data_IF_102711111328
#
_entry.id   IF_102711111328
#
_cell.length_a   1.000
_cell.length_b   1.000
_cell.length_c   1.000
_cell.angle_alpha   90.00
_cell.angle_beta   90.00
_cell.angle_gamma   90.00
#
_symmetry.space_group_name_H-M   'P 1'
#
loop_
_entity.id
_entity.type
_entity.pdbx_description
1 polymer ?
#
# COMPACT_ATOMS: atom_id res chain seq x y z
N UNK A 1 5.96 -10.19 6.40
CA UNK A 1 6.63 -10.10 5.39
C UNK A 1 8.01 -9.26 5.35
N UNK A 2 8.27 -8.68 6.12
CA UNK A 2 9.45 -7.67 6.88
C UNK A 2 9.88 -8.36 7.85
N UNK A 3 9.08 -9.29 8.82
CA UNK A 3 10.18 -9.85 9.72
C UNK A 3 10.59 -11.20 8.94
N UNK A 4 10.14 -11.71 7.51
CA UNK A 4 10.49 -12.87 6.90
C UNK A 4 10.63 -12.77 5.63
N UNK A 5 11.46 -12.16 5.12
CA UNK A 5 11.60 -11.65 3.56
C UNK A 5 11.90 -13.30 2.74
N UNK A 6 11.96 -13.06 1.69
CA UNK A 6 11.60 -14.34 0.57
C UNK A 6 10.67 -15.36 0.73
N UNK A 7 9.60 -15.20 1.55
CA UNK A 7 8.38 -16.09 1.38
C UNK A 7 7.71 -15.66 0.62
N UNK A 8 7.01 -14.52 0.14
CA UNK A 8 5.81 -14.12 0.06
C UNK A 8 6.66 -13.38 -1.34
N UNK A 9 6.52 -13.32 -2.52
CA UNK A 9 6.40 -13.26 -3.99
C UNK A 9 5.32 -11.67 -4.55
N UNK A 10 4.68 -12.03 -3.20
CA UNK A 10 3.29 -10.55 -3.84
C UNK A 10 2.96 -10.19 -2.72
N UNK A 11 2.74 -8.54 -2.92
CA UNK A 11 1.71 -8.27 -1.59
C UNK A 11 0.88 -7.50 -2.02
N UNK A 12 -0.20 -7.99 -1.69
CA UNK A 12 -1.67 -7.19 -1.43
C UNK A 12 -2.44 -5.90 -0.42
N UNK A 13 -1.97 -4.69 -0.39
CA UNK A 13 -2.50 -4.06 0.71
C UNK A 13 -3.02 -2.82 0.17
N UNK A 14 -4.58 -3.35 0.78
CA UNK A 14 -6.12 -2.39 0.64
C UNK A 14 -6.01 -1.38 2.05
N UNK A 15 -6.41 -0.37 1.91
CA UNK A 15 -6.37 0.93 2.94
C UNK A 15 -5.45 0.57 4.46
N UNK A 16 -4.31 0.13 4.34
CA UNK A 16 -3.18 -0.12 5.25
C UNK A 16 -3.23 0.82 6.06
N UNK A 17 -3.56 0.67 7.64
CA UNK A 17 -3.36 1.23 8.88
C UNK A 17 -2.36 2.03 8.81
N UNK A 18 -1.57 2.58 8.44
CA UNK A 18 0.20 2.77 8.27
C UNK A 18 0.26 3.80 9.86
N UNK A 19 -0.68 4.65 10.45
CA UNK A 19 -0.76 5.63 11.68
C UNK A 19 -0.49 5.09 12.90
N UNK A 20 -1.14 4.35 12.87
CA UNK A 20 -0.91 2.72 13.99
C UNK A 20 0.34 2.91 14.95
N UNK A 21 0.48 3.20 16.29
CA UNK A 21 1.27 2.54 17.11
C UNK A 21 2.43 3.50 16.32
N UNK A 22 2.35 5.27 16.34
CA UNK A 22 2.91 6.03 16.37
C UNK A 22 3.91 5.83 14.86
N UNK A 23 3.20 5.96 13.84
CA UNK A 23 3.59 4.89 12.59
C UNK A 23 4.79 3.88 12.27
N UNK A 24 4.86 3.31 13.66
CA UNK A 24 5.37 2.19 13.65
C UNK A 24 6.19 1.30 12.14
N UNK A 25 4.99 1.00 11.64
CA UNK A 25 5.38 0.12 10.26
C UNK A 25 5.89 1.36 9.22
N UNK A 26 6.01 2.12 8.92
CA UNK A 26 6.41 3.26 8.39
C UNK A 26 7.48 3.37 8.85
N UNK A 27 8.10 3.81 10.10
CA UNK A 27 9.10 3.47 10.32
C UNK A 27 10.18 2.56 10.13
N UNK A 28 9.76 1.22 10.55
CA UNK A 28 10.56 -0.17 9.91
C UNK A 28 10.77 -0.21 8.62
N UNK A 29 9.32 0.37 7.62
CA UNK A 29 10.11 -0.09 6.60
C UNK A 29 10.93 0.92 5.86
N UNK A 30 11.41 1.73 6.42
CA UNK A 30 12.77 2.42 6.22
C UNK A 30 13.58 1.97 5.97
N UNK A 31 14.53 0.80 7.07
CA UNK A 31 15.62 -0.27 7.14
C UNK A 31 15.00 -1.25 6.08
N UNK A 32 13.75 -1.77 5.79
CA UNK A 32 14.00 -2.83 5.34
C UNK A 32 13.75 -2.62 3.42
N UNK A 33 15.03 -3.97 2.90
CA UNK A 33 15.37 -3.40 1.79
C UNK A 33 15.29 -4.74 1.23
N UNK A 34 14.77 -6.29 1.23
CA UNK A 34 14.00 -7.05 0.57
C UNK A 34 12.46 -7.25 0.44
N UNK A 35 11.87 -6.35 -0.26
CA UNK A 35 10.66 -6.48 -0.32
C UNK A 35 10.50 -7.17 -1.40
N UNK A 36 9.11 -7.73 -1.20
CA UNK A 36 8.42 -8.77 -2.58
C UNK A 36 8.77 -8.42 -4.10
N UNK A 37 8.67 -8.99 -4.67
CA UNK A 37 9.11 -8.67 -6.13
C UNK A 37 7.86 -8.39 -6.61
N UNK A 38 6.32 -8.00 -6.83
CA UNK A 38 5.57 -7.39 -6.73
C UNK A 38 4.83 -7.18 -5.37
N UNK A 39 4.50 -5.70 -5.49
CA UNK A 39 3.28 -5.00 -4.35
C UNK A 39 2.38 -4.08 -4.68
N UNK A 40 1.00 -4.61 -4.50
CA UNK A 40 -0.02 -3.14 -5.33
C UNK A 40 -0.57 -2.94 -3.47
N UNK A 41 -0.24 -1.42 -3.28
CA UNK A 41 -0.91 -1.27 -2.39
C UNK A 41 -1.85 0.29 -3.25
N UNK A 42 -3.31 0.41 -2.33
CA UNK A 42 -4.51 0.81 -2.39
C UNK A 42 -5.28 1.02 -1.16
N UNK A 43 -5.68 2.26 -1.72
CA UNK A 43 -6.52 3.83 -0.94
C UNK A 43 -7.55 4.36 -1.11
N UNK A 44 -8.49 4.54 -0.63
CA UNK A 44 -9.83 5.94 -1.33
C UNK A 44 -9.41 7.16 -0.49
N UNK A 45 -9.66 8.35 -0.95
CA UNK A 45 -9.36 9.53 -0.23
C UNK A 45 -10.45 9.93 0.92
N UNK A 46 -11.13 8.89 0.78
CA UNK A 46 -12.36 9.19 2.15
C UNK A 46 -12.65 8.08 2.51
N UNK A 47 -11.36 7.31 3.52
CA UNK A 47 -11.49 6.07 4.46
C UNK A 47 -12.18 6.46 5.35
N UNK A 48 -12.46 7.46 5.81
CA UNK A 48 -12.87 7.28 7.36
C UNK A 48 -14.00 8.52 7.17
N UNK A 49 -13.95 9.14 6.29
CA UNK A 49 -15.11 10.80 6.28
C UNK A 49 -14.92 11.77 7.41
N UNK A 50 -13.02 11.86 7.67
CA UNK A 50 -12.80 12.92 8.23
C UNK A 50 -11.61 13.34 7.86
N UNK A 51 -11.96 14.64 7.15
CA UNK A 51 -10.99 15.44 5.98
C UNK A 51 -9.30 15.05 6.73
N UNK A 52 -9.21 15.54 8.05
CA UNK A 52 -7.86 15.60 8.47
C UNK A 52 -7.22 13.78 7.99
N UNK A 53 -7.93 13.12 9.07
CA UNK A 53 -7.65 11.66 9.08
C UNK A 53 -7.63 11.21 7.45
N UNK A 54 -8.34 11.54 6.39
CA UNK A 54 -8.42 10.68 5.57
C UNK A 54 -7.05 10.98 4.68
N UNK A 55 -7.00 12.67 4.67
CA UNK A 55 -5.31 13.23 3.95
C UNK A 55 -4.54 12.70 5.25
N UNK A 56 -4.31 12.28 6.28
CA UNK A 56 -3.02 11.64 6.72
C UNK A 56 -2.87 9.95 6.27
N UNK A 57 -4.15 9.60 6.27
CA UNK A 57 -3.52 7.97 5.51
C UNK A 57 -3.42 7.79 4.34
N UNK A 58 -4.07 8.65 3.53
CA UNK A 58 -3.44 9.04 2.10
C UNK A 58 -2.08 9.21 2.00
N UNK A 59 -1.18 10.56 2.86
CA UNK A 59 0.10 11.15 3.13
C UNK A 59 1.02 9.86 3.71
N UNK A 60 0.48 9.28 4.56
CA UNK A 60 1.24 7.87 4.72
C UNK A 60 1.76 6.70 3.73
N UNK A 61 0.35 6.59 3.19
CA UNK A 61 0.30 5.82 1.59
C UNK A 61 1.56 6.00 0.80
N UNK A 62 1.54 7.60 0.64
CA UNK A 62 2.75 7.49 -0.13
C UNK A 62 3.80 8.55 -0.20
N UNK A 63 3.93 8.16 1.66
CA UNK A 63 5.04 7.90 2.48
C UNK A 63 5.68 6.46 1.78
N UNK A 64 4.89 5.87 2.32
CA UNK A 64 5.43 4.43 1.91
C UNK A 64 5.49 4.12 0.67
N UNK A 65 4.88 4.23 -0.45
CA UNK A 65 5.19 4.19 -1.75
C UNK A 65 6.93 5.07 -1.89
N UNK A 66 7.40 6.29 -1.62
CA UNK A 66 8.60 6.95 -1.25
C UNK A 66 9.73 6.14 -0.86
N UNK A 67 9.23 5.61 0.25
CA UNK A 67 10.55 4.40 0.63
C UNK A 67 10.30 3.44 0.17
N UNK A 68 9.54 2.44 -0.30
CA UNK A 68 9.84 1.50 -1.34
C UNK A 68 10.14 1.90 -3.19
N UNK A 69 10.12 3.31 -3.24
CA UNK A 69 11.26 3.57 -4.21
C UNK A 69 12.50 3.95 -4.22
N UNK A 70 12.90 4.73 -2.76
CA UNK A 70 14.16 4.17 -2.53
C UNK A 70 14.55 2.75 -2.39
N UNK A 71 14.00 2.20 -2.01
CA UNK A 71 14.64 0.96 -1.94
C UNK A 71 14.66 -0.03 -3.18
N UNK A 72 14.42 0.49 -4.35
CA UNK A 72 14.92 0.27 -5.57
C UNK A 72 13.71 -0.55 -6.52
N UNK A 73 12.65 -0.42 -5.62
CA UNK A 73 11.50 -1.02 -6.49
C UNK A 73 10.87 0.41 -7.82
N UNK A 74 10.58 -0.26 -8.56
CA UNK A 74 9.88 0.30 -9.97
C UNK A 74 8.63 0.48 -10.50
N UNK A 75 7.98 1.30 -11.22
CA UNK A 75 6.78 1.09 -11.59
C UNK A 75 6.19 -0.71 -12.17
N UNK A 76 6.91 -1.56 -12.44
CA UNK A 76 6.98 -2.84 -12.78
C UNK A 76 5.95 -4.06 -11.36
N UNK A 77 7.17 -2.99 -10.18
CA UNK A 77 7.15 -3.97 -9.18
C UNK A 77 6.10 -3.02 -8.17
N UNK A 78 6.19 -2.14 -8.45
CA UNK A 78 5.18 -1.37 -7.25
C UNK A 78 3.96 -0.57 -7.84
N UNK A 79 2.82 -0.77 -7.46
CA UNK A 79 1.19 -0.26 -8.14
C UNK A 79 1.04 0.36 -7.25
N UNK A 80 0.66 1.82 -7.35
CA UNK A 80 -0.41 1.96 -6.12
C UNK A 80 -1.38 2.87 -6.55
N UNK A 81 -2.53 2.92 -6.45
CA UNK A 81 -3.83 2.89 -6.63
C UNK A 81 -4.36 3.85 -5.29
N UNK A 82 -4.39 4.99 -5.92
CA UNK A 82 -5.50 6.48 -4.92
C UNK A 82 -6.76 6.16 -5.50
N UNK A 83 -7.89 5.74 -4.80
CA UNK A 83 -9.38 6.48 -5.67
C UNK A 83 -10.22 6.89 -4.63
N UNK A 84 -10.55 8.08 -5.54
CA UNK A 84 -11.41 9.59 -5.32
C UNK A 84 -12.39 9.01 -5.38
N UNK A 85 -12.87 9.33 -3.49
CA UNK A 85 -14.04 9.57 -2.87
C UNK A 85 -14.78 8.07 -2.60
N UNK A 86 -13.57 6.82 -2.59
CA UNK A 86 -13.79 5.82 -1.90
C UNK A 86 -13.64 5.89 -0.55
N UNK A 87 -14.11 5.12 -0.23
CA UNK A 87 -14.54 4.78 1.25
C UNK A 87 -13.98 3.51 1.92
N UNK A 88 -13.36 2.98 3.53
CA UNK A 88 -13.41 1.59 3.62
C UNK A 88 -13.61 0.60 3.71
N UNK A 89 -14.18 0.27 3.08
CA UNK A 89 -15.54 -1.29 2.50
C UNK A 89 -14.94 -1.86 1.57
N UNK A 90 -15.51 -3.36 1.72
CA UNK A 90 -15.37 -4.29 0.94
C UNK A 90 -15.88 -4.18 -0.65
N UNK A 91 -16.55 -3.08 -0.91
CA UNK A 91 -17.48 -3.14 -2.18
C UNK A 91 -16.35 -2.07 -3.17
N UNK A 92 -15.65 -1.03 -2.69
CA UNK A 92 -14.52 -0.21 -2.99
C UNK A 92 -12.91 -1.36 -3.26
N UNK A 93 -12.62 -2.19 -2.12
CA UNK A 93 -11.82 -3.19 -2.98
C UNK A 93 -12.00 -4.20 -3.27
N UNK A 94 -13.12 -4.25 -3.53
CA UNK A 94 -13.38 -5.24 -4.70
C UNK A 94 -13.59 -4.82 -5.91
N UNK A 95 -13.61 -3.71 -6.36
CA UNK A 95 -13.54 -2.91 -7.50
C UNK A 95 -11.96 -2.80 -7.88
N UNK A 96 -11.26 -2.82 -7.04
CA UNK A 96 -9.75 -2.62 -7.30
C UNK A 96 -9.22 -4.53 -7.66
N UNK A 97 -9.81 -5.40 -6.49
CA UNK A 97 -9.33 -6.94 -6.40
C UNK A 97 -8.87 -6.88 -7.94
N UNK A 98 -9.41 -6.60 -9.30
CA UNK A 98 -9.03 -8.03 -10.65
C UNK A 98 -8.31 -7.39 -11.14
N UNK A 99 -7.43 -5.55 -11.00
CA UNK A 99 -6.55 -4.85 -11.25
C UNK A 99 -5.49 -5.16 -10.26
N UNK A 100 -5.28 -5.52 -9.01
CA UNK A 100 -4.47 -6.20 -8.48
C UNK A 100 -3.67 -7.43 -8.19
N UNK A 101 -4.81 -8.66 -8.86
CA UNK A 101 -4.52 -9.70 -9.35
C UNK A 101 -3.62 -9.66 -11.08
N UNK A 102 -3.72 -8.96 -11.81
CA UNK A 102 -3.70 -8.75 -12.79
C UNK A 102 -2.13 -7.99 -12.83
N UNK A 103 -1.86 -7.23 -11.59
CA UNK A 103 -0.38 -6.86 -11.62
C UNK A 103 0.09 -7.56 -10.98
N UNK A 104 -0.28 -8.64 -10.16
CA UNK A 104 0.27 -9.38 -9.23
C UNK A 104 0.61 -10.72 -9.58
N UNK A 105 0.06 -11.19 -10.68
CA UNK A 105 0.15 -12.27 -11.14
C UNK A 105 -0.29 -12.57 -12.67
N UNK A 106 -0.75 -11.73 -13.34
CA UNK A 106 -0.68 -11.21 -14.58
C UNK A 106 0.99 -11.32 -15.55
N UNK A 107 0.73 -12.09 -16.79
CA UNK A 107 2.17 -11.99 -17.55
C UNK A 107 2.99 -10.96 -18.16
#
# INVERSE_FOLDING_TARGET
>A
VMDRPGIFGGLLLESPSLFVSGRRLLKYSRYFRQWPEKIFLAIGTRESGRDEKDRQVEEDVLELKKIMACAGLDDKRLLVRIDEGATHNEAEWAKRFPEALGFLYGK
#
